data_IF_061090318016
#
_entry.id   IF_061090318016
#
_cell.length_a   1.000
_cell.length_b   1.000
_cell.length_c   1.000
_cell.angle_alpha   90.00
_cell.angle_beta   90.00
_cell.angle_gamma   90.00
#
_symmetry.space_group_name_H-M   'P 1'
#
loop_
_entity.id
_entity.type
_entity.pdbx_description
1 polymer ?
#
# COMPACT_ATOMS: atom_id res chain seq x y z
N UNK A 1 7.85 12.35 1.24
CA UNK A 1 6.93 11.34 1.90
C UNK A 1 6.98 10.18 0.64
N UNK A 2 7.38 8.79 0.74
CA UNK A 2 7.15 7.84 -0.04
C UNK A 2 6.20 6.51 0.09
N UNK A 3 5.87 6.04 -0.51
CA UNK A 3 5.04 4.89 -0.04
C UNK A 3 5.61 3.71 -1.03
N UNK A 4 6.43 2.54 0.00
CA UNK A 4 6.50 0.83 -0.26
C UNK A 4 5.29 0.29 -0.43
N UNK A 5 5.14 -0.47 -1.18
CA UNK A 5 3.92 -1.40 -1.25
C UNK A 5 4.31 -2.77 -0.58
N UNK A 6 4.29 -3.68 -0.01
CA UNK A 6 4.92 -5.17 0.18
C UNK A 6 3.36 -5.90 -0.17
N UNK A 7 3.21 -6.54 -1.38
CA UNK A 7 2.05 -7.57 -1.78
C UNK A 7 2.29 -9.05 -2.06
N UNK A 8 1.39 -9.92 -1.09
CA UNK A 8 0.92 -11.22 -0.99
C UNK A 8 0.14 -11.62 -2.00
N UNK A 9 0.78 -12.18 -3.25
CA UNK A 9 -0.45 -12.73 -3.98
C UNK A 9 -1.05 -13.98 -4.02
N UNK A 10 -2.42 -13.72 -3.75
CA UNK A 10 -2.97 -14.82 -2.87
C UNK A 10 -4.70 -15.04 -4.26
N UNK A 11 -5.16 -16.13 -4.69
CA UNK A 11 -6.42 -15.88 -5.04
C UNK A 11 -7.55 -15.03 -4.36
N UNK A 12 -7.57 -15.76 -2.99
CA UNK A 12 -8.82 -15.19 -2.31
C UNK A 12 -8.50 -14.39 -0.71
N UNK A 13 -6.98 -14.43 -0.33
CA UNK A 13 -6.60 -13.84 0.72
C UNK A 13 -5.05 -12.60 0.34
N UNK A 14 -5.56 -12.17 -0.93
CA UNK A 14 -4.46 -10.95 -0.89
C UNK A 14 -4.48 -10.12 0.41
N UNK A 15 -2.74 -10.37 0.80
CA UNK A 15 -2.53 -9.56 1.49
C UNK A 15 -1.61 -7.78 1.24
N UNK A 16 -2.05 -6.95 1.59
CA UNK A 16 -1.07 -5.24 1.00
C UNK A 16 -0.61 -4.61 2.30
N UNK A 17 0.36 -4.35 2.27
CA UNK A 17 1.08 -3.83 3.19
C UNK A 17 1.86 -2.35 2.54
N UNK A 18 1.23 -0.94 3.25
CA UNK A 18 1.60 0.21 2.65
C UNK A 18 2.02 0.54 3.84
N UNK A 19 3.48 0.96 3.43
CA UNK A 19 4.73 1.63 4.31
C UNK A 19 5.07 3.06 4.07
N UNK A 20 4.61 3.93 4.52
CA UNK A 20 5.27 4.84 4.30
C UNK A 20 6.84 5.35 4.88
N UNK A 21 7.98 6.57 4.31
CA UNK A 21 8.87 6.92 4.73
C UNK A 21 9.04 8.30 4.12
N UNK A 22 9.75 9.08 5.00
CA UNK A 22 10.03 10.59 4.62
C UNK A 22 10.98 10.27 3.54
N UNK A 23 12.01 9.40 3.23
CA UNK A 23 12.98 9.46 2.40
C UNK A 23 12.78 8.75 1.58
N UNK A 24 13.47 8.89 -0.09
CA UNK A 24 13.38 7.88 -1.26
C UNK A 24 14.45 7.01 -0.53
N UNK A 25 13.75 5.59 -1.15
CA UNK A 25 14.78 4.78 -1.41
C UNK A 25 14.04 4.60 -2.90
N UNK A 26 15.58 4.03 -3.88
CA UNK A 26 15.46 3.31 -4.89
C UNK A 26 14.93 1.91 -5.06
N UNK A 27 13.92 1.66 -5.93
CA UNK A 27 13.70 0.01 -5.72
C UNK A 27 15.11 -1.45 -5.59
N UNK A 28 16.10 -0.70 -5.86
CA UNK A 28 17.26 -1.72 -5.42
C UNK A 28 17.48 -1.60 -4.10
N UNK A 29 17.70 -0.25 -3.36
CA UNK A 29 17.69 -0.07 -1.96
C UNK A 29 16.61 -0.77 -1.39
N UNK A 30 14.93 -0.93 -1.78
CA UNK A 30 14.14 -1.55 -1.27
C UNK A 30 14.02 -3.25 -1.17
N UNK A 31 14.65 -3.68 -1.90
CA UNK A 31 14.77 -4.83 -2.29
C UNK A 31 16.18 -5.39 -1.19
N UNK A 32 17.32 -4.57 -1.26
CA UNK A 32 18.45 -4.88 -0.26
C UNK A 32 17.24 -4.46 1.26
N UNK A 33 16.72 -4.10 1.85
CA UNK A 33 15.94 -4.09 2.75
C UNK A 33 15.47 -4.77 3.72
N UNK A 34 14.90 -5.81 2.07
CA UNK A 34 14.12 -7.24 2.40
C UNK A 34 15.09 -8.52 2.83
N UNK A 35 16.22 -7.99 1.34
CA UNK A 35 17.61 -9.17 2.18
C UNK A 35 17.81 -9.20 3.80
N UNK A 36 18.03 -8.05 4.29
CA UNK A 36 18.26 -7.83 5.37
C UNK A 36 17.33 -8.29 6.11
N UNK A 37 16.33 -7.91 6.16
CA UNK A 37 14.78 -8.40 6.80
C UNK A 37 14.68 -9.97 7.22
N UNK A 38 15.28 -10.49 5.66
CA UNK A 38 14.84 -12.31 5.62
C UNK A 38 16.58 -12.98 6.90
N UNK A 39 17.76 -11.93 7.17
CA UNK A 39 18.14 -12.44 8.25
C UNK A 39 17.60 -12.55 9.35
N UNK A 40 16.74 -12.23 9.87
CA UNK A 40 16.18 -11.84 11.40
C UNK A 40 15.03 -11.93 11.37
N UNK A 41 14.20 -12.75 9.93
CA UNK A 41 12.73 -13.28 10.19
C UNK A 41 13.06 -15.04 10.16
N UNK A 42 11.64 -15.36 10.43
CA UNK A 42 11.53 -17.34 9.85
C UNK A 42 11.96 -17.13 8.65
N UNK A 43 11.94 -18.61 8.51
CA UNK A 43 11.76 -19.33 7.09
C UNK A 43 9.98 -19.55 6.73
N UNK A 44 8.85 -18.84 6.81
CA UNK A 44 7.98 -19.01 6.54
C UNK A 44 7.62 -18.71 5.12
N UNK A 45 6.71 -19.30 4.62
CA UNK A 45 6.14 -18.76 3.21
C UNK A 45 5.12 -17.35 3.10
N UNK A 46 5.60 -16.91 2.12
CA UNK A 46 5.38 -15.22 1.56
C UNK A 46 4.36 -14.60 2.34
N UNK A 47 3.22 -15.48 2.51
CA UNK A 47 2.06 -14.22 2.94
C UNK A 47 2.33 -14.28 4.73
N UNK A 48 2.98 -15.16 5.29
CA UNK A 48 3.14 -14.74 6.57
C UNK A 48 4.48 -14.22 6.55
N UNK A 49 5.88 -13.98 5.70
CA UNK A 49 6.80 -13.18 5.88
C UNK A 49 6.68 -11.82 5.25
N UNK A 50 5.83 -11.58 4.52
CA UNK A 50 4.89 -10.04 4.76
C UNK A 50 5.58 -9.52 5.79
N UNK A 51 4.74 -10.05 7.03
CA UNK A 51 4.13 -9.50 7.60
C UNK A 51 5.42 -9.14 8.99
N UNK A 52 6.36 -10.05 8.91
CA UNK A 52 7.56 -10.45 9.52
C UNK A 52 8.64 -8.95 9.03
N UNK A 53 8.28 -8.88 7.15
CA UNK A 53 9.23 -7.79 6.80
C UNK A 53 8.88 -6.42 7.07
N UNK A 54 7.46 -6.69 7.00
CA UNK A 54 6.86 -5.07 7.53
C UNK A 54 6.94 -4.97 9.16
N UNK A 55 7.31 -5.63 9.91
CA UNK A 55 7.39 -5.05 11.27
C UNK A 55 9.09 -4.69 11.32
N UNK A 56 9.99 -5.80 10.79
CA UNK A 56 11.34 -5.36 10.29
C UNK A 56 11.44 -3.96 9.43
N UNK A 57 11.03 -3.50 8.92
CA UNK A 57 10.77 -2.56 7.94
C UNK A 57 10.64 -1.28 9.17
N UNK A 58 9.17 -1.13 9.98
CA UNK A 58 9.24 -0.09 10.89
C UNK A 58 9.66 -0.32 12.11
N UNK A 59 10.78 -1.33 12.31
CA UNK A 59 10.99 -1.48 13.99
C UNK A 59 12.61 -0.58 13.64
N UNK A 60 13.36 -1.12 12.19
CA UNK A 60 14.63 -1.28 11.64
C UNK A 60 14.88 0.26 11.34
N UNK A 61 14.10 0.59 10.53
CA UNK A 61 14.23 1.21 9.12
C UNK A 61 13.66 2.86 9.53
N UNK A 62 12.57 2.54 10.57
CA UNK A 62 12.14 3.68 10.63
C UNK A 62 10.74 4.39 9.63
N UNK A 63 10.08 2.70 9.06
CA UNK A 63 9.02 3.27 8.19
C UNK A 63 7.49 3.08 8.98
N UNK A 64 6.67 3.80 8.76
CA UNK A 64 5.34 3.89 9.42
C UNK A 64 4.26 3.24 8.22
N UNK A 65 3.46 1.99 8.81
CA UNK A 65 2.58 0.99 8.29
C UNK A 65 1.32 2.23 7.49
N UNK A 66 0.63 2.68 6.93
CA UNK A 66 -0.62 3.40 6.94
C UNK A 66 -1.69 2.20 6.66
N UNK A 67 -2.87 2.69 7.52
CA UNK A 67 -3.80 1.96 7.71
C UNK A 67 -4.75 1.51 6.44
N UNK A 68 -4.18 1.88 5.32
CA UNK A 68 -4.76 1.06 3.58
C UNK A 68 -4.63 1.99 2.79
N UNK A 69 -5.39 2.06 1.48
CA UNK A 69 -5.22 2.91 0.35
C UNK A 69 -6.83 2.36 0.27
N UNK A 70 -7.21 3.75 -0.32
CA UNK A 70 -8.60 4.06 -1.36
C UNK A 70 -8.54 4.77 -2.35
N UNK A 71 -8.38 4.24 -3.31
CA UNK A 71 -8.31 4.98 -4.96
C UNK A 71 -9.69 5.26 -5.21
N UNK A 72 -9.92 6.71 -5.65
CA UNK A 72 -11.01 7.00 -6.71
C UNK A 72 -10.16 7.98 -7.89
N UNK A 73 -10.62 6.81 -8.97
CA UNK A 73 -10.23 7.34 -10.41
C UNK A 73 -11.19 7.55 -11.63
N UNK A 74 -10.36 8.51 -12.42
CA UNK A 74 -11.73 8.82 -13.62
C UNK A 74 -10.91 8.76 -14.85
N UNK A 75 -11.56 8.53 -16.35
CA UNK A 75 -10.88 8.87 -17.03
C UNK A 75 -10.04 10.48 -17.62
N UNK A 76 -9.13 10.79 -17.85
CA UNK A 76 -8.11 11.88 -17.70
C UNK A 76 -8.86 12.81 -18.42
N UNK A 77 -9.78 12.58 -19.79
CA UNK A 77 -10.72 13.43 -20.68
C UNK A 77 -11.91 13.97 -20.31
N UNK A 78 -12.23 13.22 -19.10
CA UNK A 78 -13.46 13.47 -18.68
C UNK A 78 -14.13 14.29 -18.23
N UNK A 79 -14.90 15.30 -18.91
CA UNK A 79 -15.69 16.47 -18.16
C UNK A 79 -15.80 16.64 -16.99
N UNK A 80 -15.81 17.68 -16.42
CA UNK A 80 -15.78 17.86 -14.68
C UNK A 80 -17.39 17.82 -14.30
N UNK A 81 -18.15 18.25 -15.07
CA UNK A 81 -19.83 17.64 -15.53
C UNK A 81 -20.00 16.33 -15.22
N UNK A 82 -19.06 15.77 -15.64
CA UNK A 82 -19.68 14.15 -15.99
C UNK A 82 -18.66 13.62 -14.49
N UNK A 83 -17.68 13.98 -14.05
CA UNK A 83 -17.22 13.28 -12.91
C UNK A 83 -17.90 13.47 -11.61
N UNK A 84 -18.78 15.11 -11.69
CA UNK A 84 -20.06 15.35 -10.57
C UNK A 84 -20.93 14.36 -10.86
N UNK A 85 -21.25 14.12 -11.69
CA UNK A 85 -22.72 12.92 -11.94
C UNK A 85 -22.19 11.92 -11.65
N UNK A 86 -20.88 10.75 -12.00
CA UNK A 86 -20.66 10.11 -11.25
C UNK A 86 -20.36 9.84 -9.80
N UNK A 87 -20.01 10.96 -9.27
CA UNK A 87 -19.92 11.12 -8.11
C UNK A 87 -20.83 11.06 -6.87
N UNK A 88 -21.92 11.63 -7.51
CA UNK A 88 -23.22 12.14 -7.12
C UNK A 88 -24.06 11.20 -7.33
N UNK A 89 -23.73 10.21 -8.01
CA UNK A 89 -24.56 8.85 -8.50
C UNK A 89 -23.95 7.86 -7.53
N UNK A 90 -22.42 7.83 -7.46
CA UNK A 90 -21.93 6.87 -6.40
C UNK A 90 -22.46 7.32 -4.86
N UNK A 91 -21.99 8.60 -4.42
CA UNK A 91 -22.83 8.77 -2.78
C UNK A 91 -24.45 8.59 -2.53
N UNK A 92 -24.93 8.65 -4.23
CA UNK A 92 -26.55 8.79 -3.54
C UNK A 92 -27.15 9.27 -2.42
N UNK A 93 -27.43 8.77 -1.63
CA UNK A 93 -27.96 9.11 -0.53
C UNK A 93 -27.38 9.70 1.05
N UNK A 94 -26.39 9.28 0.52
CA UNK A 94 -24.74 9.82 1.85
C UNK A 94 -24.60 11.00 1.01
N UNK A 95 -25.25 12.49 0.43
CA UNK A 95 -25.37 13.09 0.45
C UNK A 95 -25.30 14.05 1.35
N UNK A 96 -24.63 15.08 2.17
CA UNK A 96 -25.10 15.92 3.47
C UNK A 96 -25.75 17.08 2.33
N UNK A 97 -26.69 17.44 2.62
CA UNK A 97 -27.25 18.69 1.63
C UNK A 97 -26.65 19.94 2.52
#
# INVERSE_FOLDING_TARGET
MHIYELVSRDRTHPVRVYLLHPEYWTEDEFYNLLLEGFQRSSASDWHLQILELAEYLVTAHGFVEAGGLQEISFPGELPKNEVKRRIEAFLGKDRSD
#
